data_IF_963791777743
#
_entry.id   IF_963791777743
#
_cell.length_a   1.000
_cell.length_b   1.000
_cell.length_c   1.000
_cell.angle_alpha   90.00
_cell.angle_beta   90.00
_cell.angle_gamma   90.00
#
_symmetry.space_group_name_H-M   'P 1'
#
loop_
_entity.id
_entity.type
_entity.pdbx_description
1 polymer ?
#
# COMPACT_ATOMS: atom_id res chain seq x y z
N UNK A 1 11.26 -5.11 10.49
CA UNK A 1 9.75 -4.75 10.64
C UNK A 1 9.70 -3.42 11.34
N UNK A 2 8.88 -2.26 10.47
CA UNK A 2 8.96 -1.33 11.04
C UNK A 2 7.47 -0.98 11.67
N UNK A 3 6.72 -0.95 12.71
CA UNK A 3 5.30 -0.76 13.15
C UNK A 3 5.22 0.30 12.60
N UNK A 4 3.71 0.43 11.94
CA UNK A 4 2.80 1.23 11.56
C UNK A 4 2.69 2.99 12.79
N UNK A 5 2.59 4.35 12.13
CA UNK A 5 2.68 4.99 13.39
C UNK A 5 1.18 5.07 14.42
N UNK A 6 0.14 4.08 14.21
CA UNK A 6 -0.98 3.69 14.80
C UNK A 6 -0.44 2.91 15.88
N UNK A 7 -0.15 1.97 15.14
CA UNK A 7 0.19 0.84 16.30
C UNK A 7 1.47 1.30 17.02
N UNK A 8 2.43 2.19 16.81
CA UNK A 8 3.44 2.83 18.07
C UNK A 8 2.47 3.45 19.34
N UNK A 9 2.07 4.16 19.09
CA UNK A 9 0.16 4.81 19.48
C UNK A 9 -0.02 4.01 20.54
N UNK A 10 -0.86 2.94 19.55
CA UNK A 10 -1.05 1.51 20.82
C UNK A 10 0.12 1.13 21.67
N UNK A 11 1.08 0.98 21.27
CA UNK A 11 1.89 0.03 22.07
C UNK A 11 2.34 1.08 23.38
N UNK A 12 2.30 2.68 23.05
CA UNK A 12 2.61 3.95 23.58
C UNK A 12 1.56 3.61 24.92
N UNK A 13 0.32 3.23 24.96
CA UNK A 13 -0.90 2.96 25.27
C UNK A 13 -0.57 1.47 26.13
N UNK A 14 0.43 0.68 25.75
CA UNK A 14 0.13 -0.77 26.93
C UNK A 14 -0.74 -1.58 25.60
N UNK A 15 -1.17 -1.12 25.12
CA UNK A 15 -2.07 -2.04 23.71
C UNK A 15 -1.29 -3.00 23.20
N UNK A 16 -1.36 -4.21 22.57
CA UNK A 16 -0.80 -4.54 21.51
C UNK A 16 -1.15 -4.15 19.81
N UNK A 17 -0.20 -4.37 19.38
CA UNK A 17 -0.16 -3.74 17.51
C UNK A 17 -1.07 -4.45 17.09
N UNK A 18 -1.78 -3.59 15.82
CA UNK A 18 -2.60 -4.43 15.27
C UNK A 18 -2.04 -5.71 14.46
N UNK A 19 -2.60 -6.75 14.71
CA UNK A 19 -1.69 -7.69 14.16
C UNK A 19 -2.14 -8.22 12.80
N UNK A 20 -1.54 -7.43 11.51
CA UNK A 20 -1.48 -7.47 10.65
C UNK A 20 -1.56 -8.85 9.88
N UNK A 21 -0.85 -10.21 10.59
CA UNK A 21 -0.25 -11.53 10.12
C UNK A 21 -1.66 -12.17 10.70
N UNK A 22 -2.74 -12.01 10.95
CA UNK A 22 -3.92 -12.68 11.64
C UNK A 22 -4.59 -13.67 10.39
N UNK A 23 -4.57 -15.09 10.17
CA UNK A 23 -5.37 -15.73 8.89
C UNK A 23 -6.60 -15.27 8.99
N UNK A 24 -7.37 -14.82 9.44
CA UNK A 24 -8.56 -14.47 9.16
C UNK A 24 -8.29 -12.39 8.54
N UNK A 25 -7.48 -12.40 8.58
CA UNK A 25 -7.22 -10.44 7.99
C UNK A 25 -7.74 -10.95 6.22
N UNK A 26 -9.03 -10.54 5.99
CA UNK A 26 -9.47 -10.27 5.18
C UNK A 26 -8.50 -9.49 3.89
N UNK A 27 -7.52 -10.67 3.21
CA UNK A 27 -6.71 -9.54 1.89
C UNK A 27 -7.40 -9.23 0.52
N UNK A 28 -8.39 -9.71 0.36
CA UNK A 28 -9.06 -9.56 -0.55
C UNK A 28 -9.74 -7.82 -0.42
N UNK A 29 -9.14 -6.89 -0.32
CA UNK A 29 -9.30 -5.45 -0.51
C UNK A 29 -8.25 -5.46 -2.24
N UNK A 30 -7.49 -6.22 -2.32
CA UNK A 30 -6.73 -6.77 -3.78
C UNK A 30 -7.59 -7.58 -4.45
N UNK A 31 -8.38 -8.75 -3.95
CA UNK A 31 -9.25 -9.79 -5.15
C UNK A 31 -10.56 -8.49 -5.41
N UNK A 32 -11.06 -8.00 -4.54
CA UNK A 32 -12.34 -7.19 -4.63
C UNK A 32 -11.98 -5.78 -5.55
N UNK A 33 -10.66 -5.53 -5.70
CA UNK A 33 -10.37 -4.25 -6.56
C UNK A 33 -10.01 -4.91 -8.18
N UNK A 34 -10.28 -6.69 -8.43
CA UNK A 34 -9.76 -7.31 -9.38
C UNK A 34 -11.05 -6.45 -10.20
N UNK A 35 -11.39 -5.11 -10.52
CA UNK A 35 -12.58 -4.31 -11.23
C UNK A 35 -12.23 -3.12 -11.33
N UNK A 36 -11.28 -2.51 -10.71
CA UNK A 36 -10.69 -1.09 -10.84
C UNK A 36 -9.78 -1.28 -11.77
N UNK A 37 -10.47 -0.90 -13.22
CA UNK A 37 -9.86 -0.36 -14.18
C UNK A 37 -9.77 1.19 -14.48
N UNK A 38 -10.09 1.72 -13.42
CA UNK A 38 -9.60 3.23 -13.49
C UNK A 38 -8.22 3.38 -12.75
N UNK A 39 -7.04 2.65 -14.09
CA UNK A 39 -5.40 2.98 -13.81
C UNK A 39 -4.79 2.22 -14.67
N UNK A 40 -5.04 1.56 -15.62
CA UNK A 40 -4.53 0.39 -16.74
C UNK A 40 -3.86 1.28 -17.50
N UNK A 41 -2.85 1.80 -17.33
CA UNK A 41 -1.92 2.73 -18.32
C UNK A 41 -1.80 4.08 -17.58
N UNK A 42 -2.24 4.96 -16.92
CA UNK A 42 -2.39 6.12 -16.32
C UNK A 42 -1.28 6.06 -15.38
N UNK A 43 -1.00 5.70 -14.46
CA UNK A 43 0.29 5.32 -13.62
C UNK A 43 1.60 5.19 -14.98
N UNK A 44 1.24 4.41 -15.87
CA UNK A 44 2.29 4.06 -16.55
C UNK A 44 3.00 5.04 -17.72
N UNK A 45 1.24 5.73 -18.37
CA UNK A 45 2.13 7.19 -18.64
C UNK A 45 2.40 8.50 -17.92
N UNK A 46 2.56 8.60 -16.78
CA UNK A 46 3.09 9.51 -15.62
C UNK A 46 4.11 8.96 -15.64
N UNK A 47 4.51 8.03 -15.58
CA UNK A 47 5.70 7.21 -15.49
C UNK A 47 6.72 7.35 -16.58
N UNK A 48 5.92 7.42 -17.72
CA UNK A 48 6.86 8.06 -19.02
C UNK A 48 7.27 9.35 -19.11
N UNK A 49 6.07 10.18 -18.91
CA UNK A 49 6.37 11.60 -19.36
C UNK A 49 7.45 12.48 -18.01
N UNK A 50 7.39 11.78 -17.05
CA UNK A 50 8.23 12.37 -16.04
C UNK A 50 10.50 12.00 -15.69
N UNK A 51 10.10 11.16 -16.92
CA UNK A 51 11.43 10.17 -17.34
C UNK A 51 12.27 11.86 -18.14
N UNK A 52 12.84 12.24 -17.47
CA UNK A 52 14.17 13.18 -18.61
C UNK A 52 15.09 12.93 -19.24
N UNK A 53 15.05 13.30 -21.01
CA UNK A 53 16.22 12.09 -21.38
C UNK A 53 17.41 12.49 -21.27
N UNK A 54 17.82 11.09 -20.38
CA UNK A 54 19.49 11.42 -19.75
C UNK A 54 20.59 10.93 -21.31
N UNK A 55 19.99 10.87 -21.95
CA UNK A 55 21.34 11.16 -22.97
C UNK A 55 20.68 11.89 -24.57
N UNK A 56 21.56 12.64 -24.33
CA UNK A 56 22.18 14.09 -24.85
C UNK A 56 23.42 14.53 -24.06
#
# INVERSE_FOLDING_TARGET
>A
MALSQRDRQRVAQGLEPEDLARADYDSDALTTARGSERGAGVNDARLLAEVPPHWQ
#
